data_IF_893538569129
#
_entry.id   IF_893538569129
#
_cell.length_a   1.000
_cell.length_b   1.000
_cell.length_c   1.000
_cell.angle_alpha   90.00
_cell.angle_beta   90.00
_cell.angle_gamma   90.00
#
_symmetry.space_group_name_H-M   'P 1'
#
loop_
_entity.id
_entity.type
_entity.pdbx_description
1 polymer ?
#
# COMPACT_ATOMS: atom_id res chain seq x y z
N UNK A 1 6.08 8.87 -22.23
CA UNK A 1 4.91 8.50 -21.65
C UNK A 1 4.86 6.58 -21.07
N UNK A 2 5.14 6.57 -20.53
CA UNK A 2 5.36 5.06 -19.52
C UNK A 2 4.24 4.25 -19.78
N UNK A 3 4.18 3.35 -20.60
CA UNK A 3 2.78 2.66 -21.52
C UNK A 3 2.54 1.67 -20.17
N UNK A 4 1.35 2.09 -18.98
CA UNK A 4 0.86 1.24 -18.03
C UNK A 4 -0.05 0.06 -18.75
N UNK A 5 0.15 -0.32 -19.75
CA UNK A 5 -0.04 -1.82 -20.44
C UNK A 5 0.83 -2.55 -20.76
N UNK A 6 2.34 -2.17 -20.28
CA UNK A 6 3.61 -3.37 -20.64
C UNK A 6 3.85 -4.37 -19.08
N UNK A 7 3.79 -5.09 -19.59
CA UNK A 7 3.31 -6.98 -18.68
C UNK A 7 5.05 -6.52 -17.53
N UNK A 8 6.07 -6.30 -18.34
CA UNK A 8 6.94 -6.00 -17.43
C UNK A 8 7.57 -4.32 -16.36
N UNK A 9 6.80 -3.58 -17.43
CA UNK A 9 6.22 -2.57 -15.94
C UNK A 9 5.53 -3.04 -14.92
N UNK A 10 4.89 -3.23 -14.89
CA UNK A 10 3.75 -4.15 -13.84
C UNK A 10 4.13 -5.41 -12.60
N UNK A 11 5.00 -6.09 -13.43
CA UNK A 11 5.69 -6.74 -12.86
C UNK A 11 6.78 -6.37 -12.20
N UNK A 12 7.88 -5.91 -12.39
CA UNK A 12 9.12 -4.43 -11.86
C UNK A 12 8.30 -3.75 -10.95
N UNK A 13 7.47 -3.36 -10.89
CA UNK A 13 7.22 -1.69 -10.04
C UNK A 13 5.66 -2.31 -9.01
N UNK A 14 4.83 -3.03 -9.19
CA UNK A 14 3.50 -3.75 -8.91
C UNK A 14 3.62 -4.91 -8.00
N UNK A 15 3.54 -4.92 -6.77
CA UNK A 15 3.15 -5.82 -5.36
C UNK A 15 2.09 -6.77 -6.38
N UNK A 16 1.71 -7.03 -7.76
CA UNK A 16 0.23 -7.67 -7.89
C UNK A 16 -0.16 -8.81 -7.33
N UNK A 17 1.03 -9.60 -6.63
CA UNK A 17 0.61 -10.67 -6.17
C UNK A 17 0.39 -10.20 -4.28
N UNK A 18 1.02 -10.04 -4.13
CA UNK A 18 0.77 -9.13 -2.29
C UNK A 18 -0.35 -8.70 -2.48
N UNK A 19 -0.68 -7.54 -3.73
CA UNK A 19 -2.41 -7.19 -3.56
C UNK A 19 -3.64 -8.26 -3.67
N UNK A 20 -3.25 -9.18 -4.89
CA UNK A 20 -4.01 -10.16 -4.85
C UNK A 20 -4.44 -10.95 -3.77
N UNK A 21 -3.07 -11.40 -2.71
CA UNK A 21 -3.60 -11.76 -1.26
C UNK A 21 -3.88 -11.24 -0.48
N UNK A 22 -4.31 -10.08 -0.18
CA UNK A 22 -4.58 -8.83 0.28
C UNK A 22 -6.07 -8.82 0.56
N UNK A 23 -6.46 -8.59 -0.90
CA UNK A 23 -7.83 -8.71 -1.48
C UNK A 23 -8.59 -10.07 -0.98
N UNK A 24 -7.92 -11.04 -0.88
CA UNK A 24 -8.88 -12.73 -0.93
C UNK A 24 -9.12 -12.63 0.55
N UNK A 25 -7.57 -12.04 1.74
CA UNK A 25 -7.67 -12.12 3.12
C UNK A 25 -8.65 -11.30 4.02
N UNK A 26 -8.39 -9.73 2.89
CA UNK A 26 -9.52 -8.65 3.67
C UNK A 26 -10.68 -7.92 3.10
N UNK A 27 -10.63 -8.39 1.75
CA UNK A 27 -11.80 -8.04 1.36
C UNK A 27 -11.02 -6.66 0.29
N UNK A 28 -12.60 -6.66 -0.75
CA UNK A 28 -12.07 -5.94 -1.76
C UNK A 28 -12.16 -4.02 -1.07
N UNK A 29 -11.59 -3.12 -1.86
CA UNK A 29 -11.27 -2.31 -1.07
C UNK A 29 -13.06 -1.06 -1.72
N UNK A 30 -13.08 -0.41 -0.69
CA UNK A 30 -14.03 0.89 -1.32
C UNK A 30 -13.20 2.29 -2.33
N UNK A 31 -13.87 3.46 -2.83
CA UNK A 31 -13.34 4.28 -3.18
C UNK A 31 -12.31 4.94 -2.53
N UNK A 32 -12.30 5.17 -0.96
CA UNK A 32 -11.53 6.02 -0.36
C UNK A 32 -10.49 4.77 0.42
N UNK A 33 -10.35 3.65 0.19
CA UNK A 33 -9.68 2.86 1.33
C UNK A 33 -8.18 2.34 0.07
N UNK A 34 -7.33 1.64 0.82
CA UNK A 34 -5.99 1.24 0.50
C UNK A 34 -5.64 0.33 1.60
N UNK A 35 -5.03 -1.01 1.14
CA UNK A 35 -4.50 -1.66 1.81
C UNK A 35 -2.81 -0.84 2.72
N UNK A 36 -2.79 -0.47 3.93
CA UNK A 36 -1.92 0.38 4.82
C UNK A 36 -1.23 -1.06 5.47
N UNK A 37 0.15 -0.62 5.38
CA UNK A 37 0.57 -1.36 6.63
C UNK A 37 0.55 -0.78 8.15
N UNK A 38 0.28 -1.43 9.01
CA UNK A 38 -0.12 -1.59 10.73
C UNK A 38 0.84 -2.39 11.19
N UNK A 39 2.03 -2.17 11.74
CA UNK A 39 2.31 -1.15 12.16
C UNK A 39 3.60 -0.59 10.81
N UNK A 40 3.30 0.84 10.69
CA UNK A 40 3.99 1.42 9.26
C UNK A 40 5.68 0.75 9.09
N UNK A 41 5.69 0.87 8.25
CA UNK A 41 7.16 0.19 7.73
C UNK A 41 8.33 1.24 7.94
N UNK A 42 8.00 2.66 7.92
CA UNK A 42 8.92 3.89 8.03
C UNK A 42 9.27 3.79 9.98
N UNK A 43 8.58 2.71 10.80
CA UNK A 43 8.38 2.43 12.27
C UNK A 43 8.97 1.52 12.39
N UNK A 44 9.29 0.67 11.86
CA UNK A 44 9.78 -0.86 11.50
C UNK A 44 8.83 -1.74 11.26
N UNK A 45 7.68 -1.63 10.79
CA UNK A 45 6.61 -2.80 10.14
C UNK A 45 7.36 -3.47 9.14
N UNK A 46 7.00 -4.38 9.02
CA UNK A 46 7.44 -5.21 8.20
C UNK A 46 6.48 -5.84 6.72
N UNK A 47 7.21 -5.94 5.51
CA UNK A 47 6.56 -5.87 4.17
C UNK A 47 5.66 -7.38 4.25
N UNK A 48 4.44 -7.87 4.70
CA UNK A 48 3.88 -8.70 5.09
C UNK A 48 2.29 -8.79 4.83
N UNK A 49 1.47 -9.24 3.90
CA UNK A 49 -0.04 -9.47 4.03
C UNK A 49 -0.64 -9.42 5.77
N UNK A 50 0.05 -9.95 6.45
CA UNK A 50 -0.24 -10.38 7.86
C UNK A 50 -0.20 -8.96 8.31
N UNK A 51 0.49 -7.72 7.90
CA UNK A 51 0.44 -6.44 8.27
C UNK A 51 -0.31 -5.53 7.73
N UNK A 52 -0.78 -5.70 6.73
CA UNK A 52 -2.07 -4.83 6.05
C UNK A 52 -3.52 -4.99 6.45
N UNK A 53 -3.97 -3.65 6.70
CA UNK A 53 -5.02 -3.74 6.96
C UNK A 53 -5.79 -2.78 6.24
N UNK A 54 -7.29 -2.51 5.68
CA UNK A 54 -8.10 -1.47 4.97
C UNK A 54 -8.09 0.05 6.18
N UNK A 55 -7.13 0.38 5.34
CA UNK A 55 -7.61 1.58 5.64
C UNK A 55 -7.99 3.02 4.97
N UNK A 56 -8.50 3.84 5.39
CA UNK A 56 -8.70 5.26 5.06
C UNK A 56 -7.20 6.23 3.56
N UNK A 57 -7.71 6.45 3.03
CA UNK A 57 -6.52 7.24 2.04
C UNK A 57 -5.92 7.85 2.78
N UNK A 58 -6.44 9.07 2.93
CA UNK A 58 -5.98 10.36 3.15
C UNK A 58 -5.89 10.26 5.11
N UNK A 59 -6.30 9.12 5.96
CA UNK A 59 -5.99 9.77 7.35
C UNK A 59 -4.42 9.01 7.37
N UNK A 60 -4.29 7.62 6.52
CA UNK A 60 -3.21 6.99 6.33
C UNK A 60 -2.03 8.01 6.23
N UNK A 61 -2.05 8.60 4.60
CA UNK A 61 -1.04 9.65 4.04
C UNK A 61 -1.01 10.98 5.54
N UNK A 62 -1.47 10.96 6.01
CA UNK A 62 -1.56 12.24 7.29
C UNK A 62 -1.00 11.16 8.00
N UNK A 63 -1.30 10.20 8.83
CA UNK A 63 -0.64 9.60 9.93
C UNK A 63 0.87 9.45 9.48
N UNK A 64 0.96 8.57 8.25
CA UNK A 64 2.58 8.33 7.63
C UNK A 64 3.49 9.60 7.72
N UNK A 65 3.06 11.50 6.78
CA UNK A 65 3.43 12.28 7.74
C UNK A 65 3.75 12.80 8.40
N UNK A 66 2.94 12.58 9.73
CA UNK A 66 3.03 12.71 10.96
C UNK A 66 4.34 11.99 11.40
N UNK A 67 4.04 11.17 11.37
CA UNK A 67 5.30 10.01 12.11
C UNK A 67 6.32 9.82 11.72
N UNK A 68 7.14 9.77 10.42
CA UNK A 68 7.75 9.50 9.44
C UNK A 68 8.22 10.82 8.69
N UNK A 69 7.43 11.72 8.53
CA UNK A 69 7.80 13.01 7.81
C UNK A 69 7.36 13.14 6.89
N UNK A 70 7.25 14.14 6.28
CA UNK A 70 6.49 14.80 5.25
C UNK A 70 7.18 13.86 3.98
N UNK A 71 6.62 13.42 2.64
CA UNK A 71 6.87 12.52 2.07
C UNK A 71 6.97 13.43 0.67
N UNK A 72 9.23 13.59 0.18
CA UNK A 72 9.24 14.26 -0.72
C UNK A 72 9.76 15.19 -0.11
N UNK A 73 10.46 15.40 0.51
CA UNK A 73 11.46 16.30 1.07
C UNK A 73 12.90 15.88 0.71
#
# INVERSE_FOLDING_TARGET
MQNLDDDYFFEKYFQIPLYIEAVNKLGKLEQDECFGYVPLLGLGGSEKVDNLNIVKIREHIELISQMVGKVGM
#
